data_IF_612362601417
#
_entry.id   IF_612362601417
#
_cell.length_a   1.000
_cell.length_b   1.000
_cell.length_c   1.000
_cell.angle_alpha   90.00
_cell.angle_beta   90.00
_cell.angle_gamma   90.00
#
_symmetry.space_group_name_H-M   'P 1'
#
loop_
_entity.id
_entity.type
_entity.pdbx_description
1 polymer ?
#
# COMPACT_ATOMS: atom_id res chain seq x y z
N UNK A 1 23.88 9.03 0.74
CA UNK A 1 23.51 7.35 0.62
C UNK A 1 22.32 7.46 1.10
N UNK A 2 21.12 6.97 0.76
CA UNK A 2 19.57 6.99 0.94
C UNK A 2 19.76 5.67 1.61
N UNK A 3 19.52 5.52 3.35
CA UNK A 3 19.27 4.35 4.02
C UNK A 3 17.86 3.89 3.80
N UNK A 4 17.17 2.58 3.43
CA UNK A 4 15.98 1.86 3.19
C UNK A 4 15.79 0.78 4.23
N UNK A 5 15.04 0.68 4.42
CA UNK A 5 14.42 -0.71 5.09
C UNK A 5 13.36 -1.01 4.78
N UNK A 6 13.35 -2.29 4.05
CA UNK A 6 12.30 -2.76 3.34
C UNK A 6 11.72 -3.75 4.31
N UNK A 7 10.13 -4.76 4.28
CA UNK A 7 9.79 -5.39 4.67
C UNK A 7 8.69 -6.25 3.63
N UNK A 8 8.01 -7.38 3.91
CA UNK A 8 7.17 -7.72 3.24
C UNK A 8 7.34 -9.00 2.23
N UNK A 9 6.82 -9.57 1.01
CA UNK A 9 6.64 -10.34 0.56
C UNK A 9 7.69 -10.05 -0.79
N UNK A 10 7.90 -8.90 -1.13
CA UNK A 10 8.69 -8.18 -2.23
C UNK A 10 10.21 -7.74 -1.66
N UNK A 11 10.27 -8.15 -0.13
CA UNK A 11 11.46 -7.50 0.36
C UNK A 11 13.12 -8.29 -0.52
N UNK A 12 12.86 -9.33 -0.68
CA UNK A 12 13.98 -9.90 -1.42
C UNK A 12 14.77 -9.11 -2.39
N UNK A 13 13.33 -8.86 -3.56
CA UNK A 13 13.25 -8.14 -4.68
C UNK A 13 13.93 -7.04 -5.10
N UNK A 14 12.92 -6.13 -3.88
CA UNK A 14 13.53 -4.98 -3.32
C UNK A 14 14.54 -4.11 -3.04
N UNK A 15 15.15 -5.21 -2.50
CA UNK A 15 16.49 -5.51 -1.67
C UNK A 15 17.55 -5.21 -2.65
N UNK A 16 17.38 -6.39 -3.63
CA UNK A 16 18.14 -6.62 -5.07
C UNK A 16 18.20 -5.28 -5.55
N UNK A 17 17.07 -4.41 -6.03
CA UNK A 17 16.94 -3.85 -6.68
C UNK A 17 17.40 -2.53 -6.45
N UNK A 18 17.45 -2.17 -5.02
CA UNK A 18 17.85 -1.16 -4.59
C UNK A 18 19.34 -1.17 -4.12
N UNK A 19 19.68 -2.06 -3.88
CA UNK A 19 21.40 -2.03 -3.99
C UNK A 19 22.23 -2.26 -5.40
N UNK A 20 21.54 -2.96 -6.66
CA UNK A 20 21.64 -2.27 -8.05
C UNK A 20 21.87 -0.85 -8.14
N UNK A 21 20.70 -0.16 -7.70
CA UNK A 21 20.58 1.52 -7.69
C UNK A 21 21.49 2.46 -6.64
N UNK A 22 22.16 1.74 -5.85
CA UNK A 22 23.56 2.55 -5.09
C UNK A 22 22.71 2.79 -3.71
N UNK A 23 21.45 2.16 -3.39
CA UNK A 23 21.24 2.61 -2.72
C UNK A 23 21.42 1.79 -0.98
N UNK A 24 21.24 2.34 -0.05
CA UNK A 24 21.94 1.31 1.53
C UNK A 24 20.83 0.60 1.66
N UNK A 25 21.15 -0.50 2.25
CA UNK A 25 19.78 -1.30 3.51
C UNK A 25 20.23 -1.48 4.76
N UNK A 26 19.46 -1.01 5.58
CA UNK A 26 19.15 -0.65 7.28
C UNK A 26 18.12 -1.55 7.52
N UNK A 27 18.48 -2.39 9.14
CA UNK A 27 17.80 -3.28 9.75
C UNK A 27 17.05 -4.21 8.67
N UNK A 28 17.98 -4.85 7.91
CA UNK A 28 17.25 -5.90 7.31
C UNK A 28 16.50 -6.77 8.25
N UNK A 29 15.47 -7.97 7.74
CA UNK A 29 15.45 -8.77 8.47
C UNK A 29 16.44 -10.43 8.28
N UNK A 30 15.78 -10.85 9.17
CA UNK A 30 17.06 -11.98 9.10
C UNK A 30 17.37 -12.57 8.16
N UNK A 31 16.26 -13.41 7.32
CA UNK A 31 16.32 -13.61 6.25
C UNK A 31 16.64 -12.89 4.98
N UNK A 32 17.18 -11.60 4.81
CA UNK A 32 17.42 -10.81 4.00
C UNK A 32 18.84 -10.34 4.53
N UNK A 33 19.10 -10.66 5.88
CA UNK A 33 20.77 -10.44 6.04
C UNK A 33 21.40 -11.88 5.64
N UNK A 34 20.73 -12.78 5.84
CA UNK A 34 21.09 -14.05 4.90
C UNK A 34 21.07 -14.42 3.64
N UNK A 35 20.27 -14.26 3.48
CA UNK A 35 20.10 -14.09 1.85
C UNK A 35 21.44 -12.98 0.92
N UNK A 36 21.12 -12.30 1.19
CA UNK A 36 22.49 -10.95 0.70
C UNK A 36 23.74 -10.75 1.63
N UNK A 37 24.02 -11.73 2.62
CA UNK A 37 25.65 -12.12 3.30
C UNK A 37 25.94 -10.57 3.95
N UNK A 38 24.78 -9.96 4.26
CA UNK A 38 25.03 -8.80 4.67
C UNK A 38 24.94 -8.23 6.43
N UNK A 39 25.96 -7.38 7.41
CA UNK A 39 25.93 -7.50 8.49
C UNK A 39 24.55 -6.41 8.61
N UNK A 40 23.86 -6.73 9.70
CA UNK A 40 22.44 -6.22 9.98
C UNK A 40 23.42 -5.04 10.35
N UNK A 41 22.61 -3.07 9.77
CA UNK A 41 22.98 -2.20 10.20
C UNK A 41 21.60 -1.69 11.04
N UNK A 42 21.74 -1.44 12.21
CA UNK A 42 21.15 -0.43 13.54
C UNK A 42 20.53 0.89 13.09
N UNK A 43 21.43 1.55 11.78
CA UNK A 43 20.85 2.85 11.33
C UNK A 43 19.42 3.17 11.19
N UNK A 44 19.20 4.26 11.78
CA UNK A 44 17.60 5.01 10.89
C UNK A 44 17.41 4.85 9.63
N UNK A 45 16.14 4.11 9.01
CA UNK A 45 16.26 4.42 7.58
C UNK A 45 15.65 5.78 7.40
N UNK A 46 16.13 6.52 6.26
CA UNK A 46 15.58 7.49 5.80
C UNK A 46 14.52 7.20 5.21
N UNK A 47 13.97 6.19 4.39
CA UNK A 47 12.62 5.70 3.75
C UNK A 47 12.29 4.27 4.21
N UNK A 48 11.00 3.95 4.38
CA UNK A 48 10.83 2.98 4.68
C UNK A 48 10.02 2.26 4.12
N UNK A 49 9.53 1.30 3.48
CA UNK A 49 9.31 0.08 2.59
C UNK A 49 8.31 -1.00 3.13
N UNK A 50 6.95 -0.53 2.99
CA UNK A 50 6.44 -2.08 3.46
C UNK A 50 5.53 -2.29 2.47
N UNK A 51 4.67 -3.80 2.29
CA UNK A 51 3.81 -4.35 2.09
C UNK A 51 2.32 -3.66 1.76
N UNK A 52 1.60 -3.34 0.85
CA UNK A 52 0.09 -2.95 1.34
C UNK A 52 -0.75 -4.09 2.15
N UNK A 53 -1.86 -3.56 2.70
CA UNK A 53 -2.81 -4.92 3.70
C UNK A 53 -2.87 -5.68 2.36
N UNK A 54 -3.36 -5.46 1.01
CA UNK A 54 -3.98 -6.47 0.41
C UNK A 54 -2.49 -6.98 -0.77
N UNK A 55 -0.81 -6.63 -0.19
CA UNK A 55 -0.13 -7.39 -1.19
C UNK A 55 0.18 -7.23 -2.59
N UNK A 56 -0.73 -6.16 -3.00
CA UNK A 56 -0.81 -5.41 -4.39
C UNK A 56 0.08 -4.62 -4.88
N UNK A 57 1.27 -4.40 -3.86
CA UNK A 57 2.34 -3.53 -4.27
C UNK A 57 3.31 -3.27 -2.16
N UNK A 58 3.39 -1.87 -2.60
CA UNK A 58 4.12 -1.49 -1.35
C UNK A 58 3.81 -0.04 -1.02
N UNK A 59 3.51 0.21 0.21
CA UNK A 59 3.60 1.59 1.01
C UNK A 59 4.86 2.12 1.31
N UNK A 60 5.49 3.17 0.59
CA UNK A 60 6.78 4.11 0.76
C UNK A 60 6.71 5.37 1.71
N UNK A 61 7.09 5.35 2.58
CA UNK A 61 7.43 6.12 3.88
C UNK A 61 8.68 7.19 3.96
N UNK A 62 8.59 8.58 3.61
CA UNK A 62 10.19 9.19 3.56
C UNK A 62 9.67 10.47 3.46
N UNK A 63 11.10 11.36 3.21
CA UNK A 63 10.97 12.65 2.97
C UNK A 63 12.37 13.01 2.06
N UNK A 64 11.91 14.45 0.90
CA UNK A 64 12.59 14.91 -0.26
C UNK A 64 13.48 14.12 -0.95
N UNK A 65 14.60 14.27 -1.03
CA UNK A 65 15.53 13.57 -1.92
C UNK A 65 15.56 11.87 -1.78
N UNK A 66 15.57 11.68 -0.45
CA UNK A 66 15.79 9.89 0.05
C UNK A 66 14.52 9.54 -0.64
N UNK A 67 13.31 10.13 -0.54
CA UNK A 67 12.12 9.49 -1.26
C UNK A 67 11.87 9.45 -2.55
N UNK A 68 12.71 10.11 -3.29
CA UNK A 68 12.53 10.70 -4.50
C UNK A 68 13.70 9.62 -5.32
N UNK A 69 14.71 9.62 -4.71
CA UNK A 69 15.74 7.93 -5.03
C UNK A 69 15.26 7.08 -5.05
N UNK A 70 14.18 6.33 -3.63
CA UNK A 70 13.72 5.41 -3.50
C UNK A 70 12.26 5.43 -4.74
N UNK A 71 11.36 6.24 -5.06
CA UNK A 71 10.60 6.22 -6.30
C UNK A 71 11.24 6.34 -7.18
N UNK A 72 12.48 6.63 -7.64
CA UNK A 72 13.26 7.18 -8.96
C UNK A 72 13.78 5.05 -9.73
N UNK A 73 14.35 4.74 -8.29
CA UNK A 73 14.56 3.39 -8.57
C UNK A 73 13.40 2.30 -8.98
N UNK A 74 12.13 2.45 -8.28
CA UNK A 74 11.07 1.82 -8.91
C UNK A 74 10.49 2.19 -9.67
N UNK A 75 10.53 3.85 -10.47
CA UNK A 75 10.02 3.90 -12.07
C UNK A 75 11.19 3.32 -13.13
N UNK A 76 12.29 3.48 -12.42
CA UNK A 76 13.30 3.02 -13.73
C UNK A 76 13.23 1.12 -14.03
N UNK A 77 12.82 0.72 -13.32
CA UNK A 77 12.63 -0.82 -13.14
C UNK A 77 11.17 -1.49 -13.57
N UNK A 78 10.07 -1.13 -12.59
CA UNK A 78 9.07 -1.52 -12.96
C UNK A 78 7.66 -0.36 -13.91
N UNK A 79 7.58 -0.69 -15.11
CA UNK A 79 6.92 -0.22 -16.28
C UNK A 79 5.71 0.07 -16.03
N UNK A 80 4.77 -0.79 -14.95
CA UNK A 80 3.51 -0.67 -15.09
C UNK A 80 2.91 -0.33 -13.75
N UNK A 81 4.11 -0.13 -12.79
CA UNK A 81 3.60 0.13 -11.46
C UNK A 81 3.16 1.80 -11.43
N UNK A 82 2.37 1.83 -10.32
CA UNK A 82 1.20 2.84 -10.20
C UNK A 82 1.55 4.14 -9.15
N UNK A 83 2.31 4.59 -9.15
CA UNK A 83 2.26 5.70 -7.84
C UNK A 83 1.44 6.24 -7.40
N UNK A 84 1.01 6.74 -6.32
CA UNK A 84 -0.04 7.48 -6.14
C UNK A 84 0.11 8.02 -4.16
N UNK A 85 0.26 9.41 -4.36
CA UNK A 85 0.88 10.30 -3.06
C UNK A 85 -0.53 10.27 -2.18
N UNK A 86 -0.14 10.28 -0.91
CA UNK A 86 -0.84 10.05 -0.25
C UNK A 86 -1.68 11.79 0.37
N UNK A 87 -2.48 12.59 0.32
CA UNK A 87 -2.61 14.15 0.49
C UNK A 87 -2.86 14.17 1.99
N UNK A 88 -1.75 13.56 2.79
CA UNK A 88 -1.94 13.30 4.23
C UNK A 88 0.29 12.83 4.36
N UNK A 89 0.40 13.50 5.25
CA UNK A 89 1.87 12.71 5.73
C UNK A 89 1.62 12.12 7.21
N UNK A 90 2.78 11.39 7.49
CA UNK A 90 2.67 10.34 8.68
C UNK A 90 3.56 10.93 9.89
N UNK A 91 2.80 11.05 10.71
CA UNK A 91 3.07 11.99 12.20
C UNK A 91 3.30 12.86 11.44
N UNK A 92 2.53 13.98 10.94
CA UNK A 92 2.24 14.88 10.87
C UNK A 92 1.27 15.78 11.94
N UNK A 93 1.21 16.52 12.31
CA UNK A 93 0.17 16.73 13.24
C UNK A 93 -0.78 18.03 12.59
N UNK A 94 -2.17 18.08 12.51
CA UNK A 94 -2.90 18.81 11.94
C UNK A 94 -3.92 19.18 13.36
N UNK A 95 -4.24 20.62 12.70
CA UNK A 95 -6.24 20.66 13.48
C UNK A 95 -6.91 20.14 11.91
N UNK A 96 -7.63 19.62 12.94
CA UNK A 96 -8.68 18.74 12.29
C UNK A 96 -9.94 19.22 12.35
N UNK A 97 -10.56 19.46 11.26
CA UNK A 97 -12.48 19.58 11.57
C UNK A 97 -13.57 18.74 12.09
N UNK A 98 -14.28 18.26 12.85
CA UNK A 98 -14.87 17.20 13.23
C UNK A 98 -15.98 16.86 12.20
N UNK A 99 -15.90 15.96 11.42
CA UNK A 99 -17.50 15.64 10.28
C UNK A 99 -18.62 14.73 11.19
N UNK A 100 -17.63 13.81 11.94
CA UNK A 100 -18.57 12.91 12.56
C UNK A 100 -18.10 12.47 13.56
N UNK A 101 -18.55 13.01 14.82
CA UNK A 101 -17.92 12.58 16.17
C UNK A 101 -18.38 10.95 16.46
N UNK A 102 -19.65 10.54 16.51
CA UNK A 102 -19.86 9.18 16.55
C UNK A 102 -18.70 8.49 16.01
N UNK A 103 -18.28 8.59 14.69
CA UNK A 103 -17.74 7.63 14.16
C UNK A 103 -16.19 7.79 14.12
N UNK A 104 -15.64 9.14 14.96
CA UNK A 104 -14.49 9.76 14.95
C UNK A 104 -13.85 10.01 13.56
N UNK A 105 -14.17 10.41 12.90
CA UNK A 105 -14.45 11.15 11.48
C UNK A 105 -13.40 12.95 11.37
N UNK A 106 -12.32 12.86 11.15
CA UNK A 106 -11.93 14.21 10.92
C UNK A 106 -11.69 14.99 9.41
N UNK A 107 -12.00 15.69 9.19
CA UNK A 107 -11.00 16.58 7.84
C UNK A 107 -9.81 16.77 8.25
N UNK A 108 -8.55 16.91 7.18
CA UNK A 108 -6.99 17.29 7.56
C UNK A 108 -7.23 18.56 6.70
N UNK A 109 -8.29 18.97 5.97
CA UNK A 109 -8.01 19.42 4.47
C UNK A 109 -8.11 19.05 3.56
N UNK A 110 -9.06 18.36 3.03
CA UNK A 110 -9.45 18.09 2.07
C UNK A 110 -9.78 16.04 2.20
N UNK A 111 -9.03 15.42 3.59
CA UNK A 111 -8.62 14.25 3.54
C UNK A 111 -9.41 14.17 4.46
N UNK A 112 -10.43 12.68 4.81
CA UNK A 112 -11.14 12.80 5.67
C UNK A 112 -9.90 11.21 6.70
N UNK A 113 -9.61 11.52 7.45
CA UNK A 113 -8.86 10.70 8.95
C UNK A 113 -10.03 9.61 9.91
N UNK A 114 -9.44 9.13 10.16
CA UNK A 114 -10.16 8.20 11.66
C UNK A 114 -9.44 8.62 12.79
N UNK A 115 -10.10 8.64 13.71
CA UNK A 115 -9.53 8.42 15.35
C UNK A 115 -9.34 6.78 15.22
N UNK A 116 -7.95 6.56 15.99
CA UNK A 116 -7.87 5.35 16.37
C UNK A 116 -8.56 4.96 17.27
N UNK A 117 -8.45 3.51 17.35
CA UNK A 117 -9.34 2.69 18.28
C UNK A 117 -9.14 2.81 19.68
N UNK A 118 -10.57 2.82 20.60
CA UNK A 118 -10.69 3.40 21.98
C UNK A 118 -9.94 4.98 21.93
N UNK A 119 -10.16 5.94 21.54
CA UNK A 119 -9.73 7.26 21.30
C UNK A 119 -11.14 7.77 21.22
N UNK A 120 -11.88 9.08 21.58
CA UNK A 120 -13.31 9.35 21.83
C UNK A 120 -13.39 11.09 21.17
N UNK A 121 -13.98 11.93 20.48
CA UNK A 121 -13.89 12.88 20.48
C UNK A 121 -14.99 13.69 21.34
N UNK A 122 -14.50 14.86 22.45
CA UNK A 122 -15.67 15.44 22.89
C UNK A 122 -16.75 15.73 22.56
N UNK A 123 -18.38 16.23 23.45
CA UNK A 123 -18.74 16.92 23.03
C UNK A 123 -18.71 18.01 22.27
N UNK A 124 -19.58 18.48 21.15
CA UNK A 124 -19.83 19.67 20.56
C UNK A 124 -18.59 20.43 20.21
N UNK A 125 -17.50 19.57 20.27
CA UNK A 125 -16.04 19.76 19.29
C UNK A 125 -16.15 19.47 17.84
N UNK A 126 -15.66 21.17 17.84
CA UNK A 126 -15.85 21.74 16.24
C UNK A 126 -14.62 21.13 15.25
N UNK A 127 -13.50 21.36 15.96
CA UNK A 127 -12.00 21.17 15.68
C UNK A 127 -11.18 20.57 16.90
N UNK A 128 -9.85 19.58 16.17
CA UNK A 128 -8.99 18.80 17.26
C UNK A 128 -7.86 18.87 16.55
N UNK A 129 -6.77 18.87 17.65
CA UNK A 129 -5.48 18.43 17.36
C UNK A 129 -5.06 16.93 17.06
N UNK A 130 -4.94 16.51 16.03
CA UNK A 130 -4.62 15.33 15.62
C UNK A 130 -3.40 15.28 15.13
N UNK A 131 -2.61 13.72 15.45
CA UNK A 131 -1.41 13.09 14.32
C UNK A 131 -1.44 11.90 13.48
N UNK A 132 -1.67 12.01 12.49
CA UNK A 132 -1.18 11.35 12.00
C UNK A 132 -0.69 9.86 12.36
N UNK A 133 -0.76 8.72 12.70
CA UNK A 133 -0.06 7.89 13.44
C UNK A 133 -0.48 6.33 12.90
N UNK A 134 -0.44 6.12 11.61
CA UNK A 134 -0.97 5.15 10.74
C UNK A 134 -1.32 5.62 9.84
N UNK A 135 -1.17 4.43 8.28
CA UNK A 135 -1.56 4.62 7.17
C UNK A 135 -1.23 3.39 6.35
N UNK A 136 -2.35 2.73 5.62
CA UNK A 136 -2.14 2.12 4.85
C UNK A 136 -1.78 2.45 3.16
N UNK A 137 -1.46 3.88 3.21
CA UNK A 137 -1.14 4.09 1.75
C UNK A 137 -2.30 4.60 1.53
N UNK A 138 -3.51 4.69 1.55
CA UNK A 138 -4.81 5.32 1.11
C UNK A 138 -5.67 6.18 2.35
N UNK A 139 -5.37 5.73 3.49
CA UNK A 139 -6.33 6.06 4.69
C UNK A 139 -5.30 6.48 5.93
N UNK A 140 -5.53 7.36 6.14
CA UNK A 140 -4.52 7.97 7.85
C UNK A 140 -5.84 8.02 9.14
N UNK A 141 -5.05 7.10 10.10
CA UNK A 141 -5.46 7.22 11.16
C UNK A 141 -4.87 7.83 12.15
N UNK A 142 -5.88 8.98 12.62
CA UNK A 142 -4.99 9.60 14.05
C UNK A 142 -5.41 9.22 15.31
N UNK A 143 -4.53 10.27 16.37
CA UNK A 143 -4.32 10.10 17.39
C UNK A 143 -4.43 11.40 17.70
N UNK A 144 -5.31 11.56 18.71
CA UNK A 144 -5.46 13.12 19.77
C UNK A 144 -4.38 13.22 21.01
N UNK A 145 -3.51 11.80 20.90
CA UNK A 145 -2.26 11.89 21.88
C UNK A 145 -1.15 11.98 20.76
N UNK A 146 -0.50 13.55 20.18
CA UNK A 146 0.82 13.78 19.26
C UNK A 146 1.90 13.02 19.99
N UNK A 147 2.50 12.79 19.41
CA UNK A 147 3.97 13.08 19.84
C UNK A 147 5.32 13.26 18.53
N UNK A 148 6.06 14.33 19.70
CA UNK A 148 7.33 14.77 19.09
C UNK A 148 8.56 13.92 18.48
N UNK A 149 8.95 13.51 17.34
CA UNK A 149 9.46 12.58 17.34
C UNK A 149 11.13 13.30 17.02
N UNK A 150 12.56 13.75 18.20
CA UNK A 150 13.59 13.84 17.80
C UNK A 150 14.43 12.99 17.34
N UNK A 151 16.00 13.30 17.27
CA UNK A 151 17.30 12.15 17.20
C UNK A 151 17.30 11.18 18.25
N UNK A 152 17.28 11.58 19.57
CA UNK A 152 17.50 11.48 20.51
C UNK A 152 16.25 11.05 21.50
N UNK A 153 15.26 11.93 21.67
CA UNK A 153 14.16 11.67 22.39
C UNK A 153 12.98 11.54 21.81
N UNK A 154 11.72 11.12 22.20
CA UNK A 154 10.43 11.32 21.94
C UNK A 154 9.82 12.32 22.85
N UNK A 155 9.08 13.55 22.70
CA UNK A 155 8.27 14.10 23.71
C UNK A 155 6.91 13.82 23.60
N UNK A 156 6.27 13.17 24.32
CA UNK A 156 4.97 13.07 24.94
C UNK A 156 3.80 13.92 25.27
N UNK A 157 3.16 14.92 24.89
CA UNK A 157 2.79 15.94 25.71
C UNK A 157 1.46 15.65 26.11
N UNK A 158 0.65 14.93 26.18
CA UNK A 158 -0.44 14.28 26.93
C UNK A 158 -0.39 13.09 28.01
N UNK A 159 0.95 12.63 27.98
CA UNK A 159 1.32 10.64 28.70
C UNK A 159 2.77 11.38 29.43
N UNK A 160 2.10 11.83 30.71
CA UNK A 160 3.31 12.00 31.93
C UNK A 160 4.25 10.85 31.60
N UNK A 161 5.09 10.42 32.18
CA UNK A 161 6.21 9.86 32.42
C UNK A 161 7.71 9.73 31.35
N UNK A 162 8.67 8.43 32.18
CA UNK A 162 10.03 8.70 31.41
C UNK A 162 9.85 7.30 31.05
N UNK A 163 10.46 6.95 29.85
CA UNK A 163 10.87 5.74 29.20
C UNK A 163 12.13 5.43 28.65
N UNK A 164 12.62 4.59 28.84
CA UNK A 164 13.72 4.10 27.48
C UNK A 164 13.18 3.11 26.81
N UNK A 165 13.98 3.42 25.48
CA UNK A 165 13.92 2.07 24.57
C UNK A 165 14.44 0.58 25.12
N UNK A 166 13.54 -0.30 24.87
CA UNK A 166 14.33 -1.66 24.71
C UNK A 166 15.33 -2.05 24.30
N UNK A 167 15.88 -1.28 23.00
CA UNK A 167 17.27 -1.32 22.81
C UNK A 167 18.36 -0.79 22.96
N UNK A 168 18.17 -0.56 24.46
CA UNK A 168 19.12 0.02 25.41
C UNK A 168 19.16 -1.11 26.64
N UNK A 169 20.32 -1.91 26.15
CA UNK A 169 20.57 -3.25 27.16
C UNK A 169 21.69 -3.11 28.39
N UNK A 170 22.46 -1.37 27.65
CA UNK A 170 22.96 -1.34 29.15
C UNK A 170 22.47 -0.55 30.14
N UNK A 171 22.69 -1.07 31.61
CA UNK A 171 21.46 -0.78 32.93
C UNK A 171 22.24 0.56 32.92
N UNK A 172 23.46 0.65 33.04
CA UNK A 172 24.20 2.00 33.57
C UNK A 172 23.33 3.29 32.57
N UNK A 173 23.23 3.14 31.54
CA UNK A 173 22.99 3.58 30.22
C UNK A 173 21.45 4.51 30.59
N UNK A 174 20.95 3.23 30.76
CA UNK A 174 19.71 3.08 31.16
C UNK A 174 19.19 3.86 32.30
N UNK A 175 19.59 3.65 33.66
CA UNK A 175 19.45 4.23 34.85
C UNK A 175 19.75 5.42 34.48
N UNK A 176 21.29 6.36 34.06
CA UNK A 176 21.20 7.37 33.97
C UNK A 176 19.77 8.09 33.18
N UNK A 177 19.55 7.48 31.95
CA UNK A 177 18.48 8.24 30.91
C UNK A 177 17.31 8.03 31.76
N UNK A 178 16.72 7.23 32.57
CA UNK A 178 15.42 7.82 33.79
C UNK A 178 15.62 8.68 34.12
N UNK A 179 16.55 8.54 35.34
CA UNK A 179 17.08 10.10 36.19
C UNK A 179 17.16 11.18 35.35
N UNK A 180 17.41 11.71 34.46
CA UNK A 180 17.68 12.77 33.39
C UNK A 180 16.63 12.96 32.67
N UNK A 181 15.86 12.03 32.41
CA UNK A 181 14.45 12.02 31.89
C UNK A 181 13.18 12.90 33.05
N UNK A 182 13.19 12.53 34.35
CA UNK A 182 12.97 12.65 35.63
C UNK A 182 12.93 13.63 35.86
N UNK A 183 14.76 14.67 35.59
CA UNK A 183 14.69 15.88 35.42
C UNK A 183 14.24 17.04 34.48
N UNK A 184 14.07 16.39 33.13
CA UNK A 184 14.52 17.06 32.25
C UNK A 184 12.81 17.00 31.73
N UNK A 185 11.68 15.95 32.20
CA UNK A 185 10.54 16.10 31.71
C UNK A 185 9.68 17.59 31.74
N UNK A 186 9.03 18.19 30.99
CA UNK A 186 7.71 19.42 31.67
C UNK A 186 6.55 19.06 32.33
N UNK A 187 6.22 19.48 33.38
CA UNK A 187 5.43 18.64 33.93
C UNK A 187 4.07 18.78 33.39
N UNK A 188 3.67 17.43 33.29
CA UNK A 188 2.59 16.84 32.56
C UNK A 188 3.09 16.46 31.41
N UNK A 189 4.12 16.31 31.32
CA UNK A 189 4.42 15.62 29.91
C UNK A 189 5.36 14.50 29.91
N UNK A 190 6.03 13.30 29.03
CA UNK A 190 6.90 12.49 28.98
C UNK A 190 7.64 12.43 27.96
N UNK A 191 8.79 12.05 28.17
CA UNK A 191 10.28 11.70 27.74
C UNK A 191 10.05 10.45 27.31
N UNK A 192 10.32 9.89 25.82
CA UNK A 192 11.05 8.67 25.28
C UNK A 192 12.29 8.64 25.09
N UNK A 193 13.43 8.46 25.55
CA UNK A 193 14.53 7.96 25.03
C UNK A 193 14.92 6.79 24.33
N UNK A 194 15.29 7.03 22.62
CA UNK A 194 15.80 6.21 22.10
C UNK A 194 17.09 5.65 22.19
N UNK A 195 17.23 4.72 21.19
CA UNK A 195 18.20 4.39 21.78
C UNK A 195 19.57 4.90 21.44
N UNK A 196 19.81 5.71 20.36
CA UNK A 196 20.53 6.81 20.12
C UNK A 196 21.43 7.22 21.46
N UNK A 197 20.32 7.69 22.57
CA UNK A 197 20.15 8.65 23.53
C UNK A 197 21.43 7.89 24.59
N UNK A 198 21.98 6.68 24.52
CA UNK A 198 22.54 5.95 25.27
C UNK A 198 23.99 5.92 25.08
N UNK A 199 24.63 6.34 24.49
CA UNK A 199 25.90 6.96 23.35
C UNK A 199 26.17 8.42 23.66
N UNK A 200 25.16 9.29 24.13
CA UNK A 200 25.37 10.91 23.86
C UNK A 200 25.34 11.83 24.78
N UNK A 201 26.16 12.81 25.09
CA UNK A 201 25.78 14.02 26.34
C UNK A 201 24.61 14.05 26.91
N UNK A 202 24.77 14.32 28.08
CA UNK A 202 23.35 15.01 28.85
C UNK A 202 23.19 16.27 27.94
N UNK A 203 24.09 17.00 28.01
CA UNK A 203 23.79 18.73 27.14
C UNK A 203 23.60 18.37 26.17
N UNK A 204 23.62 17.65 25.37
CA UNK A 204 22.91 17.39 23.53
C UNK A 204 21.09 16.87 23.92
N UNK A 205 21.05 16.03 24.68
CA UNK A 205 19.43 15.39 24.98
C UNK A 205 18.81 16.77 25.49
N UNK A 206 19.35 17.54 26.57
CA UNK A 206 18.57 18.65 27.09
C UNK A 206 18.19 19.41 25.87
N UNK A 207 19.24 20.06 25.20
CA UNK A 207 18.89 21.27 24.13
C UNK A 207 18.47 20.46 22.54
N UNK A 208 17.67 19.35 22.69
CA UNK A 208 16.74 18.06 21.72
C UNK A 208 15.79 18.29 22.70
N UNK A 209 15.68 18.00 23.81
CA UNK A 209 14.60 18.32 25.24
C UNK A 209 13.79 19.51 24.61
N UNK A 210 14.49 20.54 25.24
CA UNK A 210 13.86 21.80 25.19
C UNK A 210 13.63 22.48 23.71
N UNK A 211 14.11 21.86 22.42
CA UNK A 211 14.26 22.06 21.16
C UNK A 211 12.21 21.56 21.04
N UNK A 212 12.35 20.61 21.71
CA UNK A 212 10.91 19.69 21.12
C UNK A 212 9.70 20.29 21.96
N UNK A 213 10.21 20.99 23.22
CA UNK A 213 9.00 21.37 23.78
C UNK A 213 8.52 23.06 23.54
N UNK A 214 9.92 23.93 22.91
CA UNK A 214 9.39 24.70 21.98
C UNK A 214 8.53 24.56 20.61
N UNK A 215 8.78 23.58 20.33
CA UNK A 215 8.03 23.30 19.09
C UNK A 215 6.84 23.10 19.42
N UNK A 216 6.52 22.12 20.63
CA UNK A 216 4.92 21.57 20.77
C UNK A 216 4.70 22.68 21.54
N UNK A 217 5.21 23.83 22.28
CA UNK A 217 4.45 25.28 22.52
C UNK A 217 3.68 26.31 21.56
N UNK A 218 4.55 26.09 20.37
CA UNK A 218 4.49 27.14 18.92
C UNK A 218 2.91 26.35 17.94
N UNK A 219 3.70 24.95 18.48
CA UNK A 219 2.05 23.82 17.84
C UNK A 219 0.76 24.60 18.35
N UNK A 220 0.76 24.63 19.97
CA UNK A 220 -0.55 25.08 21.00
C UNK A 220 -1.10 26.08 20.29
N UNK A 221 -0.29 27.03 20.22
CA UNK A 221 -0.39 29.09 20.29
C UNK A 221 -1.11 28.46 18.39
N UNK A 222 -0.37 28.06 17.52
CA UNK A 222 -1.21 27.77 16.08
C UNK A 222 -2.64 27.03 16.54
N UNK A 223 -2.42 26.16 17.30
CA UNK A 223 -3.65 25.80 17.04
C UNK A 223 -4.86 26.52 17.64
N UNK A 224 -4.56 26.92 18.96
CA UNK A 224 -5.42 28.36 19.76
C UNK A 224 -5.66 29.21 18.53
N UNK A 225 -5.10 29.56 17.94
CA UNK A 225 -4.96 30.94 17.24
C UNK A 225 -5.47 31.19 15.80
N UNK A 226 -5.63 29.97 14.88
CA UNK A 226 -6.32 29.47 14.16
C UNK A 226 -7.79 28.99 13.83
N UNK A 227 -8.26 28.95 12.32
CA UNK A 227 -9.63 28.37 12.29
C UNK A 227 -9.14 27.42 10.95
N UNK A 228 -10.27 26.59 10.79
CA UNK A 228 -10.54 25.48 10.18
C UNK A 228 -9.06 24.44 9.92
N UNK A 229 -9.64 22.71 9.22
CA UNK A 229 -8.20 22.38 8.67
C UNK A 229 -7.05 22.86 8.58
N UNK A 230 -6.08 22.62 9.08
CA UNK A 230 -4.44 23.36 8.68
C UNK A 230 -3.35 22.21 9.31
N UNK A 231 -2.38 22.01 8.24
CA UNK A 231 -1.07 21.40 8.79
C UNK A 231 -0.09 21.88 9.59
N UNK A 232 0.05 21.63 11.08
CA UNK A 232 0.40 22.29 12.12
C UNK A 232 1.93 21.84 12.29
N UNK A 233 2.40 20.70 11.87
CA UNK A 233 3.62 20.12 11.66
C UNK A 233 3.47 19.16 10.68
N UNK A 234 5.15 19.44 9.95
CA UNK A 234 4.75 18.24 8.68
C UNK A 234 5.56 17.06 8.99
N UNK A 235 4.99 16.25 8.73
CA UNK A 235 5.66 14.77 8.30
C UNK A 235 6.54 14.12 7.81
N UNK A 236 6.20 12.78 7.41
CA UNK A 236 6.74 11.69 6.14
C UNK A 236 5.69 12.01 5.26
N UNK A 237 6.11 12.24 3.88
CA UNK A 237 5.48 11.81 3.06
C UNK A 237 5.15 10.53 2.70
N UNK A 238 4.05 9.83 2.22
CA UNK A 238 3.48 8.67 2.29
C UNK A 238 3.32 8.38 0.28
N UNK A 239 3.86 7.15 0.15
CA UNK A 239 3.10 7.11 -1.21
C UNK A 239 3.08 5.28 -1.32
N UNK A 240 1.75 5.42 -2.22
CA UNK A 240 1.35 3.78 -2.16
C UNK A 240 1.50 3.75 -3.72
N UNK A 241 2.56 2.71 -3.73
CA UNK A 241 2.89 1.94 -4.68
C UNK A 241 2.34 0.52 -5.05
N UNK A 242 1.73 0.36 -6.04
CA UNK A 242 1.01 -0.45 -6.74
C UNK A 242 2.01 -1.69 -7.48
N UNK A 243 1.64 -2.49 -7.73
CA UNK A 243 2.51 -3.74 -8.73
C UNK A 243 1.80 -4.37 -9.50
N UNK A 244 1.07 -4.36 -10.66
CA UNK A 244 0.33 -4.93 -11.47
C UNK A 244 1.49 -6.09 -11.97
N UNK A 245 0.89 -6.74 -12.99
CA UNK A 245 1.15 -7.94 -13.46
C UNK A 245 2.89 -8.48 -14.09
N UNK A 246 2.97 -7.19 -14.83
CA UNK A 246 4.58 -7.27 -14.99
C UNK A 246 5.56 -6.42 -14.66
N UNK A 247 5.11 -5.49 -13.35
CA UNK A 247 5.83 -5.26 -12.13
C UNK A 247 6.17 -6.48 -11.35
N UNK A 248 4.91 -7.17 -11.25
CA UNK A 248 5.24 -8.60 -10.47
C UNK A 248 6.45 -9.82 -11.05
N UNK A 249 6.29 -9.89 -12.31
CA UNK A 249 6.76 -10.35 -12.92
C UNK A 249 8.60 -10.41 -12.90
N UNK A 250 8.85 -8.92 -13.46
CA UNK A 250 10.13 -7.86 -13.30
C UNK A 250 11.06 -8.69 -11.12
N UNK A 251 10.10 -8.37 -10.47
CA UNK A 251 10.19 -8.90 -9.45
C UNK A 251 10.86 -10.11 -8.98
N UNK A 252 10.26 -11.18 -9.89
CA UNK A 252 10.68 -12.20 -10.05
C UNK A 252 12.07 -12.49 -10.27
N UNK A 253 12.16 -11.44 -11.32
CA UNK A 253 13.32 -12.06 -12.09
C UNK A 253 14.22 -11.66 -11.17
N UNK A 254 14.65 -10.36 -10.76
CA UNK A 254 15.15 -9.71 -9.99
C UNK A 254 15.42 -10.97 -8.51
N UNK A 255 14.45 -10.75 -7.65
CA UNK A 255 15.10 -12.10 -6.88
C UNK A 255 15.62 -13.48 -7.61
N UNK A 256 14.94 -14.47 -8.24
CA UNK A 256 15.44 -14.96 -9.24
C UNK A 256 16.99 -15.18 -8.98
N UNK A 257 17.42 -13.92 -9.24
CA UNK A 257 18.96 -13.54 -9.05
C UNK A 257 19.57 -14.36 -7.27
N UNK A 258 19.08 -14.25 -6.35
CA UNK A 258 19.32 -13.94 -4.87
C UNK A 258 18.94 -15.52 -4.28
N UNK A 259 17.79 -16.17 -4.64
CA UNK A 259 17.23 -16.94 -4.24
C UNK A 259 16.07 -18.11 -5.03
N UNK A 260 16.04 -19.13 -5.15
CA UNK A 260 15.38 -20.28 -6.11
C UNK A 260 13.63 -19.24 -5.73
N UNK A 261 13.18 -19.14 -7.01
CA UNK A 261 12.11 -18.42 -6.95
C UNK A 261 11.13 -18.96 -8.50
N UNK A 262 9.72 -19.51 -7.59
CA UNK A 262 8.79 -19.93 -8.32
C UNK A 262 7.99 -19.06 -9.79
N UNK A 263 8.13 -19.19 -11.00
CA UNK A 263 7.43 -18.29 -12.25
C UNK A 263 6.23 -18.01 -11.29
N UNK A 264 5.65 -16.61 -11.39
CA UNK A 264 4.34 -15.62 -11.21
C UNK A 264 4.80 -15.83 -9.45
N UNK A 265 5.67 -16.18 -8.74
CA UNK A 265 5.90 -15.66 -6.73
C UNK A 265 5.22 -14.82 -6.65
N UNK A 266 5.96 -13.65 -7.29
CA UNK A 266 4.83 -12.48 -6.35
C UNK A 266 3.19 -12.34 -6.65
N UNK A 267 2.71 -12.67 -8.01
CA UNK A 267 1.57 -12.82 -8.45
C UNK A 267 0.51 -13.67 -7.34
N UNK A 268 1.51 -14.41 -7.41
CA UNK A 268 0.75 -16.15 -6.64
C UNK A 268 0.47 -15.56 -5.03
N UNK A 269 1.90 -15.04 -4.23
CA UNK A 269 1.73 -14.69 -2.92
C UNK A 269 0.66 -13.77 -2.71
N UNK A 270 0.26 -12.33 -3.69
CA UNK A 270 -0.18 -11.34 -3.74
C UNK A 270 -1.60 -11.81 -3.76
N UNK A 271 -2.10 -13.08 -4.16
CA UNK A 271 -3.32 -13.95 -3.69
C UNK A 271 -3.78 -14.06 -2.02
N UNK A 272 -2.55 -14.84 -1.70
CA UNK A 272 -2.67 -14.86 -0.19
C UNK A 272 -3.58 -16.10 0.01
N UNK A 273 -3.81 -16.54 1.19
CA UNK A 273 -4.50 -18.15 2.11
C UNK A 273 -3.75 -19.11 1.15
N UNK A 274 -3.89 -20.32 0.58
CA UNK A 274 -3.48 -21.80 0.32
C UNK A 274 -2.47 -21.44 -0.19
N UNK A 275 -2.44 -20.93 -1.88
CA UNK A 275 -1.66 -20.20 -2.69
C UNK A 275 -0.11 -19.88 -1.93
N UNK A 276 -0.20 -18.70 -1.49
CA UNK A 276 1.11 -18.14 -1.21
C UNK A 276 1.58 -19.17 -0.27
N UNK A 277 0.93 -20.23 0.72
CA UNK A 277 2.09 -21.08 1.43
C UNK A 277 2.06 -22.22 0.73
N UNK A 278 1.83 -22.44 -0.75
CA UNK A 278 1.84 -23.74 -1.50
C UNK A 278 3.26 -22.88 -2.20
N UNK A 279 3.41 -21.74 -2.66
CA UNK A 279 4.74 -20.94 -3.02
C UNK A 279 5.47 -21.02 -2.11
N UNK A 280 5.10 -20.59 -1.03
CA UNK A 280 6.72 -20.61 0.30
C UNK A 280 7.12 -22.35 0.63
N UNK A 281 6.35 -22.94 0.44
CA UNK A 281 6.68 -24.82 0.68
C UNK A 281 7.70 -25.54 -0.20
N UNK A 282 6.89 -24.62 -1.76
CA UNK A 282 7.78 -25.01 -3.03
C UNK A 282 9.13 -24.57 -3.32
N UNK A 283 9.23 -23.48 -2.29
CA UNK A 283 10.56 -23.30 -2.92
C UNK A 283 11.19 -23.14 -1.69
N UNK A 284 10.77 -23.67 -0.56
CA UNK A 284 11.86 -24.13 0.72
C UNK A 284 12.20 -25.33 -0.17
N UNK A 285 11.47 -26.37 -0.47
CA UNK A 285 11.59 -27.28 -1.11
C UNK A 285 12.89 -27.41 -2.39
N UNK A 286 13.14 -25.87 -3.16
CA UNK A 286 13.88 -26.02 -3.96
C UNK A 286 15.26 -25.67 -3.14
N UNK A 287 15.09 -24.72 -2.34
CA UNK A 287 16.41 -24.17 -1.33
C UNK A 287 17.18 -25.55 -0.37
N UNK A 288 16.28 -26.53 -0.43
CA UNK A 288 16.79 -27.94 0.30
C UNK A 288 17.83 -28.70 -0.61
N UNK A 289 17.73 -28.44 -1.86
CA UNK A 289 17.85 -28.98 -3.14
C UNK A 289 17.51 -30.54 -3.67
N UNK A 290 16.28 -30.23 -3.47
CA UNK A 290 15.57 -31.24 -4.46
C UNK A 290 15.22 -30.47 -5.85
N UNK A 291 15.02 -31.37 -6.98
CA UNK A 291 15.02 -30.94 -8.51
C UNK A 291 14.05 -30.24 -8.67
N UNK A 292 14.42 -29.25 -9.27
CA UNK A 292 13.19 -28.15 -10.02
C UNK A 292 12.53 -28.34 -10.53
N UNK A 293 12.72 -29.68 -11.57
CA UNK A 293 11.52 -30.46 -12.55
C UNK A 293 10.51 -31.18 -11.57
N UNK A 294 10.92 -31.98 -10.50
CA UNK A 294 9.99 -32.34 -9.46
C UNK A 294 8.80 -31.29 -8.43
N UNK A 295 9.50 -30.13 -8.28
CA UNK A 295 9.13 -29.06 -7.13
C UNK A 295 7.86 -28.62 -8.45
N UNK A 296 8.31 -27.72 -9.66
CA UNK A 296 7.87 -27.37 -10.40
C UNK A 296 6.14 -28.55 -10.62
N UNK A 297 6.49 -29.43 -11.19
CA UNK A 297 5.63 -30.55 -11.44
C UNK A 297 4.72 -30.45 -10.39
N UNK A 298 4.83 -30.87 -9.34
CA UNK A 298 4.24 -31.01 -7.96
C UNK A 298 3.51 -29.69 -7.94
N UNK A 299 4.06 -28.78 -8.15
CA UNK A 299 3.43 -27.51 -8.10
C UNK A 299 2.39 -26.89 -8.41
N UNK A 300 2.79 -27.26 -9.96
CA UNK A 300 1.49 -27.39 -11.25
C UNK A 300 -0.16 -28.16 -10.88
N UNK A 301 0.71 -29.13 -10.44
CA UNK A 301 -0.89 -29.95 -10.25
C UNK A 301 -1.76 -29.38 -8.68
N UNK A 302 -0.95 -28.25 -7.92
CA UNK A 302 -1.63 -27.83 -6.80
C UNK A 302 -2.50 -26.22 -7.44
N UNK A 303 -1.61 -25.80 -8.26
CA UNK A 303 -2.16 -24.61 -9.31
C UNK A 303 -3.53 -24.80 -9.95
N UNK A 304 -3.19 -26.11 -10.83
CA UNK A 304 -4.45 -26.69 -11.57
C UNK A 304 -5.81 -26.87 -10.68
N UNK A 305 -5.75 -26.96 -9.46
CA UNK A 305 -7.03 -27.11 -8.40
C UNK A 305 -6.88 -26.09 -8.06
N UNK A 306 -6.48 -25.10 -7.34
CA UNK A 306 -6.19 -23.71 -6.60
C UNK A 306 -6.98 -22.35 -8.13
N UNK A 307 -6.54 -22.82 -8.90
CA UNK A 307 -6.91 -21.60 -10.10
C UNK A 307 -8.24 -21.94 -10.80
N UNK A 308 -8.87 -20.85 -11.11
CA UNK A 308 -10.10 -20.69 -11.99
C UNK A 308 -10.33 -21.81 -13.27
N UNK A 309 -11.21 -22.96 -13.08
CA UNK A 309 -11.44 -23.37 -14.37
C UNK A 309 -13.14 -22.76 -14.40
N UNK A 310 -13.55 -23.83 -15.71
CA UNK A 310 -14.95 -23.91 -16.03
C UNK A 310 -16.21 -23.73 -15.48
N UNK A 311 -17.03 -23.29 -14.76
CA UNK A 311 -18.04 -23.31 -13.48
C UNK A 311 -17.58 -22.54 -12.34
N UNK A 312 -16.31 -22.25 -12.08
CA UNK A 312 -16.15 -21.25 -11.30
C UNK A 312 -16.03 -19.80 -10.77
N UNK A 313 -16.57 -19.53 -9.77
CA UNK A 313 -16.73 -18.07 -9.56
C UNK A 313 -16.14 -17.11 -9.69
N UNK A 314 -15.90 -16.15 -9.51
CA UNK A 314 -14.96 -15.01 -9.54
C UNK A 314 -15.68 -13.57 -9.63
N UNK A 315 -14.65 -12.99 -8.30
CA UNK A 315 -15.27 -11.48 -7.87
C UNK A 315 -14.37 -10.60 -9.47
N UNK A 316 -15.15 -9.86 -9.87
CA UNK A 316 -14.36 -8.91 -10.97
C UNK A 316 -14.10 -7.66 -9.77
N UNK A 317 -12.33 -7.05 -9.31
CA UNK A 317 -12.10 -5.91 -8.99
C UNK A 317 -11.43 -5.14 -9.96
N UNK A 318 -12.01 -4.53 -10.17
CA UNK A 318 -12.01 -3.27 -11.01
C UNK A 318 -11.29 -2.15 -10.08
N UNK A 319 -9.76 -1.54 -10.05
CA UNK A 319 -9.30 -0.62 -9.51
C UNK A 319 -8.82 0.63 -10.22
N UNK A 320 -9.54 1.77 -9.69
CA UNK A 320 -9.22 2.85 -10.37
C UNK A 320 -7.84 3.81 -10.21
N UNK A 321 -7.32 4.66 -10.91
CA UNK A 321 -5.87 5.15 -11.27
C UNK A 321 -6.01 5.82 -9.39
N UNK A 322 -7.10 6.12 -8.56
CA UNK A 322 -6.57 6.53 -7.24
C UNK A 322 -6.68 5.23 -6.63
N UNK A 323 -6.49 4.94 -6.88
CA UNK A 323 -6.82 2.88 -6.17
C UNK A 323 -7.87 2.41 -5.08
N UNK A 324 -9.34 3.75 -5.45
CA UNK A 324 -10.27 2.86 -5.30
C UNK A 324 -10.77 1.42 -6.18
N UNK A 325 -11.28 0.31 -5.12
CA UNK A 325 -11.71 -0.62 -5.68
C UNK A 325 -12.98 -1.10 -5.91
N UNK A 326 -13.46 -1.07 -6.88
CA UNK A 326 -15.44 -1.35 -7.21
C UNK A 326 -15.22 -2.42 -7.80
N UNK A 327 -15.56 -3.45 -6.93
CA UNK A 327 -16.56 -5.01 -7.20
C UNK A 327 -17.62 -4.95 -8.26
N UNK A 328 -17.13 -4.95 -8.99
CA UNK A 328 -18.09 -5.07 -10.49
C UNK A 328 -19.17 -6.20 -10.90
N UNK A 329 -18.94 -7.15 -9.41
CA UNK A 329 -20.12 -8.13 -9.20
C UNK A 329 -19.26 -9.34 -9.33
N UNK A 330 -20.24 -10.78 -8.86
CA UNK A 330 -19.24 -12.08 -9.33
C UNK A 330 -20.02 -12.71 -11.08
N UNK A 331 -19.08 -13.46 -11.12
CA UNK A 331 -19.40 -13.74 -12.79
C UNK A 331 -18.82 -15.38 -12.44
N UNK A 332 -19.52 -15.99 -13.24
CA UNK A 332 -19.05 -17.21 -13.48
C UNK A 332 -18.18 -17.58 -14.88
N UNK A 333 -17.48 -18.25 -14.87
CA UNK A 333 -16.37 -19.08 -15.73
C UNK A 333 -16.88 -19.48 -16.89
N UNK A 334 -17.56 -19.52 -17.93
CA UNK A 334 -17.98 -20.20 -18.89
C UNK A 334 -17.47 -20.78 -19.74
N UNK A 335 -16.37 -20.38 -20.46
CA UNK A 335 -15.20 -20.87 -20.68
C UNK A 335 -13.50 -20.67 -20.14
N UNK A 336 -12.57 -21.55 -20.71
CA UNK A 336 -11.14 -20.96 -20.03
C UNK A 336 -10.47 -21.85 -21.06
N UNK A 337 -9.10 -21.58 -21.61
CA UNK A 337 -7.42 -22.03 -21.88
C UNK A 337 -7.40 -22.42 -20.78
N UNK A 338 -6.46 -24.07 -20.37
CA UNK A 338 -5.65 -24.62 -19.04
C UNK A 338 -4.70 -23.20 -18.80
N UNK A 339 -4.34 -22.70 -19.38
CA UNK A 339 -2.81 -21.76 -18.68
C UNK A 339 -3.59 -19.99 -18.75
N UNK A 340 -5.11 -19.93 -18.58
CA UNK A 340 -6.06 -18.90 -18.23
C UNK A 340 -5.39 -17.63 -19.21
N UNK A 341 -5.23 -18.31 -20.37
CA UNK A 341 -4.26 -17.38 -21.25
C UNK A 341 -5.92 -16.66 -22.05
N UNK A 342 -6.64 -17.11 -22.55
CA UNK A 342 -8.12 -16.73 -22.90
C UNK A 342 -9.34 -17.37 -21.82
N UNK A 343 -10.05 -16.45 -21.46
CA UNK A 343 -11.57 -17.18 -20.50
C UNK A 343 -12.43 -15.82 -20.87
N UNK A 344 -14.17 -16.90 -20.75
CA UNK A 344 -14.94 -16.26 -20.73
C UNK A 344 -16.07 -16.26 -19.41
N UNK A 345 -16.27 -14.89 -19.05
CA UNK A 345 -16.96 -14.40 -17.34
C UNK A 345 -18.10 -14.10 -18.00
N UNK A 346 -19.22 -14.83 -17.45
CA UNK A 346 -20.98 -14.79 -18.00
C UNK A 346 -21.07 -13.69 -16.46
N UNK A 347 -22.00 -12.71 -16.13
CA UNK A 347 -22.81 -12.28 -15.21
C UNK A 347 -24.43 -11.81 -15.62
N UNK A 348 -25.30 -11.92 -14.70
CA UNK A 348 -26.44 -11.45 -14.95
C UNK A 348 -26.59 -10.12 -14.39
N UNK A 349 -27.06 -9.18 -15.23
CA UNK A 349 -27.19 -7.87 -14.62
C UNK A 349 -28.42 -7.94 -14.19
N UNK A 350 -28.83 -6.83 -13.07
CA UNK A 350 -29.67 -6.77 -12.45
C UNK A 350 -30.38 -5.46 -11.85
N UNK A 351 -29.53 -4.29 -12.45
CA UNK A 351 -29.77 -2.76 -12.36
C UNK A 351 -30.29 -2.48 -13.21
N UNK A 352 -31.05 -1.49 -13.43
CA UNK A 352 -32.06 -0.63 -14.71
C UNK A 352 -31.00 0.68 -15.04
N UNK A 353 -31.00 1.28 -16.39
CA UNK A 353 -30.63 2.40 -16.62
C UNK A 353 -30.13 2.35 -18.22
N UNK A 354 -28.73 2.78 -18.28
CA UNK A 354 -28.36 2.48 -19.46
C UNK A 354 -27.00 2.34 -19.18
N UNK A 355 -26.14 1.48 -20.23
CA UNK A 355 -24.48 1.55 -20.18
C UNK A 355 -23.93 2.26 -21.02
N UNK A 356 -22.99 2.83 -19.90
CA UNK A 356 -21.96 3.68 -20.20
C UNK A 356 -21.74 3.89 -21.64
N UNK A 357 -21.66 5.14 -22.30
CA UNK A 357 -21.02 5.23 -24.02
C UNK A 357 -21.74 4.27 -24.50
N UNK A 358 -22.49 3.25 -24.61
CA UNK A 358 -23.04 2.71 -25.52
C UNK A 358 -24.70 3.26 -25.79
N UNK A 359 -25.30 3.98 -24.50
CA UNK A 359 -26.42 4.81 -25.02
C UNK A 359 -28.07 3.33 -24.85
N UNK A 360 -27.40 2.39 -24.54
CA UNK A 360 -28.43 1.33 -25.23
C UNK A 360 -29.34 1.03 -23.28
N UNK A 361 -30.16 0.53 -23.55
CA UNK A 361 -30.92 0.65 -22.11
C UNK A 361 -30.13 -0.99 -21.31
N UNK A 362 -30.17 -0.54 -20.19
CA UNK A 362 -29.56 -1.67 -19.12
C UNK A 362 -30.78 -2.32 -18.48
N UNK A 363 -31.23 -3.65 -18.61
CA UNK A 363 -32.25 -4.10 -17.78
C UNK A 363 -32.45 -5.09 -17.11
N UNK A 364 -33.09 -5.23 -16.13
CA UNK A 364 -32.85 -6.98 -15.24
C UNK A 364 -32.95 -8.32 -16.64
N UNK A 365 -32.22 -8.88 -16.23
CA UNK A 365 -31.96 -10.31 -16.75
C UNK A 365 -30.85 -10.18 -17.90
N UNK A 366 -29.92 -9.34 -18.31
CA UNK A 366 -29.62 -8.83 -19.15
C UNK A 366 -28.23 -9.64 -19.40
N UNK A 367 -27.24 -9.78 -19.84
CA UNK A 367 -26.00 -10.72 -20.27
C UNK A 367 -25.07 -9.94 -19.91
N UNK A 368 -24.17 -9.93 -19.14
CA UNK A 368 -22.46 -9.23 -19.44
C UNK A 368 -21.64 -10.56 -19.88
N UNK A 369 -21.18 -10.88 -21.14
CA UNK A 369 -20.23 -11.86 -21.26
C UNK A 369 -19.19 -10.67 -21.66
N UNK A 370 -18.15 -11.35 -20.69
CA UNK A 370 -16.76 -10.67 -20.56
C UNK A 370 -15.39 -11.50 -21.21
N UNK A 371 -14.91 -11.11 -22.31
CA UNK A 371 -13.74 -11.80 -22.79
C UNK A 371 -12.36 -11.04 -22.05
N UNK A 372 -11.45 -11.72 -21.60
CA UNK A 372 -10.10 -11.61 -21.18
C UNK A 372 -9.58 -12.91 -21.34
N UNK A 373 -8.17 -12.27 -20.12
CA UNK A 373 -7.24 -13.57 -20.37
C UNK A 373 -6.05 -12.95 -19.16
N UNK A 374 -5.53 -13.62 -18.46
CA UNK A 374 -3.91 -13.44 -17.82
C UNK A 374 -3.18 -13.32 -18.58
N UNK A 375 -2.82 -11.71 -17.90
CA UNK A 375 -1.96 -10.82 -18.64
C UNK A 375 -2.36 -9.83 -19.96
N UNK A 376 -3.83 -9.99 -20.05
CA UNK A 376 -4.20 -9.16 -21.06
C UNK A 376 -4.62 -7.56 -20.64
N UNK A 377 -4.45 -6.76 -21.77
CA UNK A 377 -4.63 -5.15 -20.86
C UNK A 377 -5.67 -4.61 -21.63
N UNK A 378 -6.74 -5.96 -21.85
CA UNK A 378 -8.08 -5.57 -22.22
C UNK A 378 -9.32 -5.76 -21.81
N UNK A 379 -10.07 -5.71 -20.89
CA UNK A 379 -11.17 -6.19 -20.34
C UNK A 379 -12.38 -6.16 -21.14
N UNK A 380 -13.07 -6.61 -22.28
CA UNK A 380 -13.96 -6.59 -23.10
C UNK A 380 -15.47 -7.04 -22.85
N UNK A 381 -16.51 -6.30 -22.48
CA UNK A 381 -17.98 -7.12 -21.90
C UNK A 381 -18.60 -6.59 -22.98
N UNK A 382 -18.91 -7.99 -23.70
CA UNK A 382 -20.67 -7.78 -24.83
C UNK A 382 -21.89 -7.97 -23.74
N UNK A 383 -22.77 -6.63 -24.05
CA UNK A 383 -24.09 -7.10 -23.45
C UNK A 383 -25.15 -7.43 -24.41
N UNK A 384 -25.44 -7.94 -23.54
CA UNK A 384 -27.15 -9.42 -24.37
C UNK A 384 -28.14 -8.74 -23.86
N UNK A 385 -29.26 -8.63 -24.29
CA UNK A 385 -30.63 -9.22 -24.06
C UNK A 385 -30.92 -10.39 -23.50
N UNK A 386 -32.25 -10.87 -22.60
CA UNK A 386 -32.37 -12.22 -22.32
C UNK A 386 -32.88 -13.09 -23.39
N UNK A 387 -32.83 -12.64 -24.48
CA UNK A 387 -33.32 -13.24 -25.93
C UNK A 387 -31.81 -13.18 -26.80
N UNK A 388 -30.81 -13.06 -26.52
CA UNK A 388 -29.75 -12.75 -27.21
C UNK A 388 -29.76 -11.83 -28.06
N UNK A 389 -30.32 -10.64 -28.21
CA UNK A 389 -30.22 -9.53 -28.36
C UNK A 389 -28.59 -8.84 -28.49
N UNK A 390 -28.03 -7.94 -29.33
CA UNK A 390 -26.84 -7.50 -28.93
C UNK A 390 -27.29 -6.29 -28.46
N UNK A 391 -26.52 -5.62 -27.32
CA UNK A 391 -26.48 -4.41 -26.85
C UNK A 391 -25.28 -3.53 -26.57
N UNK A 392 -24.28 -3.82 -27.34
CA UNK A 392 -22.99 -3.15 -27.59
C UNK A 392 -22.14 -4.28 -26.80
N UNK A 393 -20.53 -3.24 -27.31
CA UNK A 393 -19.59 -3.89 -26.15
C UNK A 393 -18.79 -2.90 -25.57
N UNK A 394 -18.33 -3.23 -24.47
CA UNK A 394 -17.67 -2.12 -23.68
C UNK A 394 -15.92 -2.35 -23.46
N UNK A 395 -14.90 -2.33 -23.94
CA UNK A 395 -13.94 -2.18 -23.95
C UNK A 395 -12.98 -1.56 -22.78
N UNK A 396 -12.73 -2.01 -21.48
CA UNK A 396 -11.98 -1.25 -20.92
C UNK A 396 -10.06 -1.36 -20.83
N UNK A 397 -9.47 -0.50 -21.19
CA UNK A 397 -7.90 -0.52 -21.71
C UNK A 397 -7.65 -0.51 -19.92
N UNK A 398 -6.61 -1.48 -19.04
CA UNK A 398 -6.62 -2.06 -17.75
C UNK A 398 -4.64 -2.40 -18.13
N UNK A 399 -4.32 -2.21 -17.02
CA UNK A 399 -2.97 -2.92 -16.93
C UNK A 399 -3.19 -4.51 -17.11
N UNK A 400 -2.44 -5.26 -17.07
CA UNK A 400 -2.65 -6.65 -17.59
C UNK A 400 -3.10 -7.44 -16.14
N UNK A 401 -4.49 -7.73 -16.83
CA UNK A 401 -5.31 -8.98 -15.64
C UNK A 401 -4.51 -9.85 -15.23
N UNK A 402 -4.83 -9.98 -13.67
CA UNK A 402 -3.94 -10.89 -12.60
C UNK A 402 -5.40 -11.51 -12.49
N UNK A 403 -5.49 -12.94 -12.29
CA UNK A 403 -6.15 -14.10 -11.96
C UNK A 403 -5.94 -14.52 -10.69
N UNK A 404 -6.56 -14.57 -9.11
CA UNK A 404 -6.44 -15.67 -8.36
C UNK A 404 -7.72 -16.18 -8.07
N UNK A 405 -7.11 -17.29 -7.22
CA UNK A 405 -8.58 -18.41 -7.04
C UNK A 405 -9.97 -18.32 -7.17
N UNK A 406 -9.84 -17.37 -7.13
CA UNK A 406 -11.51 -16.13 -6.13
C UNK A 406 -12.13 -14.76 -7.14
N UNK A 407 -10.84 -14.02 -7.84
CA UNK A 407 -11.09 -13.07 -8.49
C UNK A 407 -10.28 -12.69 -9.70
N UNK A 408 -10.61 -11.85 -10.23
CA UNK A 408 -9.88 -11.38 -11.41
C UNK A 408 -9.45 -9.50 -10.68
N UNK A 409 -8.25 -9.63 -11.44
CA UNK A 409 -7.98 -7.88 -10.85
C UNK A 409 -7.38 -7.60 -11.69
N UNK A 410 -7.73 -6.14 -12.16
CA UNK A 410 -6.67 -4.81 -13.10
C UNK A 410 -6.92 -3.43 -12.32
N UNK A 411 -5.82 -2.82 -12.84
CA UNK A 411 -5.66 -1.31 -13.04
C UNK A 411 -6.80 -0.55 -14.04
N UNK A 412 -8.10 0.32 -14.27
CA UNK A 412 -7.81 0.56 -15.31
C UNK A 412 -7.57 1.87 -15.59
N UNK A 413 -7.16 2.08 -17.15
CA UNK A 413 -6.46 3.08 -17.59
C UNK A 413 -7.34 4.34 -18.07
N UNK A 414 -8.53 4.13 -17.24
CA UNK A 414 -9.77 5.71 -17.07
C UNK A 414 -10.05 6.10 -19.30
N UNK A 415 -9.31 5.27 -20.33
CA UNK A 415 -9.61 5.04 -21.57
C UNK A 415 -10.75 4.07 -21.84
N UNK A 416 -11.33 3.86 -22.31
CA UNK A 416 -12.77 2.56 -22.70
C UNK A 416 -12.61 2.74 -24.40
N UNK A 417 -13.26 1.72 -25.43
CA UNK A 417 -13.75 1.84 -26.28
C UNK A 417 -14.96 1.12 -25.99
N UNK A 418 -15.94 2.10 -27.02
CA UNK A 418 -17.51 1.11 -26.96
C UNK A 418 -17.78 1.17 -28.25
N UNK A 419 -18.06 -0.43 -28.80
CA UNK A 419 -18.49 -0.49 -29.91
C UNK A 419 -20.22 -0.59 -30.18
N UNK A 420 -20.77 -0.41 -30.85
CA UNK A 420 -22.15 -0.08 -31.18
C UNK A 420 -22.86 -1.17 -31.64
N UNK A 421 -24.44 -1.53 -31.53
CA UNK A 421 -25.05 -2.37 -32.17
C UNK A 421 -24.74 -2.07 -33.72
N UNK A 422 -24.70 -1.68 -34.35
CA UNK A 422 -24.71 -1.00 -35.88
C UNK A 422 -23.28 -1.31 -36.56
N UNK A 423 -21.97 -1.70 -35.49
CA UNK A 423 -20.72 -1.73 -35.26
C UNK A 423 -19.57 -0.68 -35.60
N UNK A 424 -20.37 0.71 -35.44
CA UNK A 424 -19.36 2.03 -35.04
C UNK A 424 -18.97 2.01 -33.46
N UNK A 425 -17.64 2.19 -33.54
CA UNK A 425 -17.28 2.75 -31.87
C UNK A 425 -16.58 4.15 -31.63
N UNK A 426 -16.67 4.61 -30.12
CA UNK A 426 -16.10 5.42 -29.50
C UNK A 426 -15.19 5.09 -28.99
N UNK A 427 -14.02 5.72 -28.68
CA UNK A 427 -13.20 6.45 -27.55
C UNK A 427 -13.80 6.97 -26.56
N UNK A 428 -13.65 6.95 -25.13
CA UNK A 428 -13.83 7.92 -24.55
C UNK A 428 -12.90 8.04 -23.61
N UNK A 429 -12.37 8.72 -23.18
CA UNK A 429 -11.73 9.34 -21.59
C UNK A 429 -10.41 9.38 -21.90
N UNK A 430 -10.04 9.69 -23.15
CA UNK A 430 -8.71 10.30 -23.28
C UNK A 430 -7.72 11.26 -22.30
N UNK A 431 -8.32 12.45 -22.26
CA UNK A 431 -8.10 13.04 -21.98
C UNK A 431 -7.75 13.28 -20.35
N UNK A 432 -8.37 11.65 -19.56
CA UNK A 432 -8.40 11.28 -18.12
C UNK A 432 -6.67 10.47 -17.87
N UNK A 433 -6.56 9.90 -19.44
CA UNK A 433 -5.73 9.27 -19.05
C UNK A 433 -4.10 10.20 -19.39
N UNK A 434 -4.20 11.38 -20.54
CA UNK A 434 -3.15 12.51 -19.76
C UNK A 434 -3.13 13.21 -18.82
N UNK A 435 -3.96 13.18 -18.13
CA UNK A 435 -3.57 13.80 -16.73
C UNK A 435 -3.19 13.47 -15.71
N UNK A 436 -3.29 12.01 -16.00
CA UNK A 436 -2.98 10.85 -14.96
C UNK A 436 -1.29 10.61 -15.38
N UNK A 437 -1.19 10.83 -16.73
CA UNK A 437 0.43 10.84 -16.98
C UNK A 437 1.34 11.67 -16.56
N UNK A 438 0.46 13.03 -16.19
CA UNK A 438 1.37 14.43 -15.85
C UNK A 438 1.14 14.52 -14.08
N UNK A 439 0.69 13.59 -13.73
CA UNK A 439 0.55 13.74 -12.06
C UNK A 439 1.44 12.28 -11.38
#
# INVERSE_FOLDING_TARGET
MTKVRVRGIYSTALTKLFLDKGLRIVQPSLVIAERFQMVPLEEEPDVVVSDREDKQGVVVVGLGEHLENVLGALRGELVDAVFRRAPFQLWAIYRGKVVDQARGLVDLGGVIARLVEGEEIGPDTEEVLVQVVRSNGRRAWVSRFPSLRGQLVVLKPYEPGVEVSKRVVDEEARARLLKMGEELAPEGMGLRFRSRAAGVDEEEIRIEVEGLVREWERIEADFRSGEGPALLRPGKEVVDVEFPFFSKLRLDELRRTVCPTLEGHHALKACGGELANSVEMAEKLLFQGMAEEQVRKLFLEVLKREMPYEGSRLDILHVKLDGHVLKLGTAEVVKAEEDLSEFFLMRTIRGRGFYDGLGTRREPGDLALTKTGLGSMRFATSYLSPDGAYKGTYVNLNTPVEVCPDCVRYVDLEVDVCVLPDGTYRVLDEEELQRAVEE
#
